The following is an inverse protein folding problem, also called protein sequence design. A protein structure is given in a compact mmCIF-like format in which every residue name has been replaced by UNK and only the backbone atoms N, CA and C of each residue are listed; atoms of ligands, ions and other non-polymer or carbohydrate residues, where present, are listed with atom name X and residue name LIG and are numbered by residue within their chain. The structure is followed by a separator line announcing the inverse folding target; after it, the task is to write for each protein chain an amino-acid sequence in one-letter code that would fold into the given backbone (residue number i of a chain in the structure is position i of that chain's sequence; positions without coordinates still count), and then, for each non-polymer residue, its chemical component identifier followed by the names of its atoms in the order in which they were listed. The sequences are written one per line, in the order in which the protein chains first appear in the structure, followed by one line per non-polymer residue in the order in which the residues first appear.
data_IF_124758936546
#
_entry.id   IF_124758936546
#
_cell.length_a   1.000
_cell.length_b   1.000
_cell.length_c   1.000
_cell.angle_alpha   90.00
_cell.angle_beta   90.00
_cell.angle_gamma   90.00
#
_symmetry.space_group_name_H-M   'P 1'
#
loop_
_entity.id
_entity.type
_entity.pdbx_description
1 polymer ?
#
# COMPACT_ATOMS: atom_id res chain seq x y z
N UNK A 1 -71.84 20.18 65.24
CA UNK A 1 -70.15 20.60 66.06
C UNK A 1 -69.43 19.35 65.58
N UNK A 2 -68.39 20.07 64.90
CA UNK A 2 -67.30 19.60 64.19
C UNK A 2 -66.36 19.77 63.15
N UNK A 3 -65.47 21.27 63.20
CA UNK A 3 -64.68 21.24 62.17
C UNK A 3 -63.70 20.30 61.69
N UNK A 4 -62.99 20.24 60.65
CA UNK A 4 -61.52 20.12 60.54
C UNK A 4 -61.33 19.66 58.83
N UNK A 5 -61.06 20.95 58.06
CA UNK A 5 -59.75 20.99 57.82
C UNK A 5 -59.19 20.33 56.11
N UNK A 6 -59.26 20.76 55.31
CA UNK A 6 -57.82 21.48 54.55
C UNK A 6 -57.13 20.47 54.07
N UNK A 7 -56.95 21.07 52.34
CA UNK A 7 -55.40 20.61 51.65
C UNK A 7 -55.53 20.87 49.95
N UNK A 8 -55.32 21.77 49.87
CA UNK A 8 -54.78 22.40 48.60
C UNK A 8 -53.52 21.32 47.69
N UNK A 9 -53.99 21.04 46.47
CA UNK A 9 -52.55 20.73 46.13
C UNK A 9 -53.13 21.08 44.63
N UNK A 10 -52.32 22.14 43.89
CA UNK A 10 -52.36 22.14 42.65
C UNK A 10 -51.24 21.55 41.90
N UNK A 11 -51.67 20.47 41.01
CA UNK A 11 -50.64 20.08 40.36
C UNK A 11 -50.35 20.56 38.55
N UNK A 12 -49.11 21.30 38.58
CA UNK A 12 -48.83 22.45 37.71
C UNK A 12 -48.56 21.82 36.38
N UNK A 13 -49.42 22.09 34.87
CA UNK A 13 -48.68 21.31 34.17
C UNK A 13 -47.35 21.57 33.82
N UNK A 14 -45.81 20.84 33.34
CA UNK A 14 -44.69 21.26 33.70
C UNK A 14 -45.01 21.05 32.21
N UNK A 15 -45.08 21.76 31.54
CA UNK A 15 -44.48 21.50 29.69
C UNK A 15 -43.24 21.61 30.44
N UNK A 16 -42.34 20.14 30.17
CA UNK A 16 -40.78 20.08 29.76
C UNK A 16 -40.55 20.23 28.66
N UNK A 17 -40.37 21.56 28.20
CA UNK A 17 -39.02 21.72 27.25
C UNK A 17 -37.79 20.83 27.12
N UNK A 18 -37.63 19.93 26.74
CA UNK A 18 -36.70 19.14 26.53
C UNK A 18 -36.03 20.53 25.44
N UNK A 19 -34.93 20.69 26.18
CA UNK A 19 -34.24 21.70 24.69
C UNK A 19 -33.92 20.40 23.76
N UNK A 20 -33.98 20.83 22.76
CA UNK A 20 -33.18 19.42 21.82
C UNK A 20 -31.84 19.83 22.16
N UNK A 21 -31.30 18.74 22.22
CA UNK A 21 -30.04 18.08 22.33
C UNK A 21 -29.55 18.88 20.62
N UNK A 22 -28.49 20.14 21.55
CA UNK A 22 -27.73 20.35 20.27
C UNK A 22 -26.76 19.54 19.96
N UNK A 23 -27.08 18.53 18.68
CA UNK A 23 -26.25 18.27 18.25
C UNK A 23 -25.47 19.31 17.74
N UNK A 24 -24.36 19.24 19.04
CA UNK A 24 -22.80 19.88 18.61
C UNK A 24 -22.53 18.86 17.84
N UNK A 25 -22.73 18.93 16.50
CA UNK A 25 -21.38 18.80 15.69
C UNK A 25 -20.67 18.79 15.79
N UNK A 26 -19.94 18.13 16.29
CA UNK A 26 -18.49 18.12 16.40
C UNK A 26 -18.12 18.56 15.17
N UNK A 27 -17.33 19.44 15.43
CA UNK A 27 -16.51 20.02 14.32
C UNK A 27 -15.06 19.02 14.68
N UNK A 28 -15.61 17.90 13.69
CA UNK A 28 -14.66 16.85 13.30
C UNK A 28 -13.64 17.34 12.72
N UNK A 29 -12.25 17.08 13.43
CA UNK A 29 -10.96 17.87 13.28
C UNK A 29 -10.41 17.89 11.60
N UNK A 30 -10.75 18.96 10.83
CA UNK A 30 -10.53 19.24 9.73
C UNK A 30 -9.67 19.61 9.13
N UNK A 31 -8.48 19.83 9.88
CA UNK A 31 -7.20 20.32 10.09
C UNK A 31 -6.52 19.39 9.78
N UNK A 32 -5.62 19.14 8.22
CA UNK A 32 -5.13 18.30 7.66
C UNK A 32 -3.79 18.32 8.60
N UNK A 33 -3.12 17.21 8.81
CA UNK A 33 -2.12 16.81 9.17
C UNK A 33 -0.78 17.56 8.55
N UNK A 34 0.36 18.42 8.91
CA UNK A 34 1.48 18.83 8.19
C UNK A 34 2.31 17.91 7.45
N UNK A 35 2.05 18.13 5.79
CA UNK A 35 2.84 17.11 5.16
C UNK A 35 1.78 17.18 3.80
N UNK A 36 2.22 15.95 2.94
CA UNK A 36 1.37 15.69 1.74
C UNK A 36 0.34 14.58 2.07
N UNK A 37 -0.92 14.71 1.75
CA UNK A 37 -1.63 13.73 2.53
C UNK A 37 -2.06 12.69 1.89
N UNK A 38 -1.99 11.29 1.99
CA UNK A 38 -2.03 10.31 0.89
C UNK A 38 -3.19 10.24 -0.08
N UNK A 39 -4.46 10.46 0.53
CA UNK A 39 -5.80 11.02 -0.11
C UNK A 39 -6.55 12.38 0.25
N UNK A 40 -7.57 13.08 -0.37
CA UNK A 40 -7.93 13.69 -0.10
C UNK A 40 -9.16 13.23 0.76
N UNK A 41 -10.02 14.11 1.59
CA UNK A 41 -11.09 13.86 2.69
C UNK A 41 -12.24 13.76 1.79
N UNK A 42 -12.72 14.18 0.87
CA UNK A 42 -13.70 13.88 -0.23
C UNK A 42 -13.53 12.62 -1.40
N UNK A 43 -12.62 12.23 -1.77
CA UNK A 43 -12.16 11.28 -2.52
C UNK A 43 -12.03 10.30 -1.73
N UNK A 44 -11.64 10.08 -0.96
CA UNK A 44 -11.23 8.99 0.00
C UNK A 44 -12.59 8.43 0.70
N UNK A 45 -14.06 8.99 1.25
CA UNK A 45 -14.63 8.96 1.99
C UNK A 45 -15.62 8.83 0.60
N UNK A 46 -15.35 9.41 -0.36
CA UNK A 46 -16.45 8.70 -1.37
C UNK A 46 -16.12 7.14 -2.46
N UNK A 47 -15.04 6.89 -2.29
CA UNK A 47 -14.16 6.02 -2.53
C UNK A 47 -14.76 4.69 -1.34
N UNK A 48 -14.60 4.94 -0.10
CA UNK A 48 -14.54 3.97 1.03
C UNK A 48 -16.24 3.50 1.05
N UNK A 49 -17.21 4.71 0.59
CA UNK A 49 -18.49 4.70 0.49
C UNK A 49 -18.53 3.43 -0.90
N UNK A 50 -17.90 3.70 -2.13
CA UNK A 50 -17.97 2.88 -2.99
C UNK A 50 -17.61 1.02 -3.15
N UNK A 51 -16.70 1.06 -1.79
CA UNK A 51 -16.32 -0.34 -1.42
C UNK A 51 -17.70 -0.80 -0.59
N UNK A 52 -18.25 -0.16 -0.50
CA UNK A 52 -19.22 -0.46 0.94
C UNK A 52 -18.59 -0.67 2.39
N UNK A 53 -17.63 0.66 2.53
CA UNK A 53 -17.22 0.72 3.79
C UNK A 53 -18.05 1.57 4.44
N UNK A 54 -18.14 1.27 5.54
CA UNK A 54 -19.62 2.37 6.15
C UNK A 54 -19.20 2.48 7.48
N UNK A 55 -17.96 4.11 7.14
CA UNK A 55 -17.22 4.52 7.56
C UNK A 55 -16.93 6.01 6.83
N UNK A 56 -16.94 7.12 8.16
CA UNK A 56 -16.36 8.27 7.74
C UNK A 56 -14.94 8.58 8.42
N UNK A 57 -14.23 8.91 7.13
CA UNK A 57 -12.72 9.41 7.64
C UNK A 57 -12.46 10.78 7.89
N UNK A 58 -12.07 11.42 9.01
CA UNK A 58 -11.47 12.81 8.88
C UNK A 58 -10.54 13.06 8.60
N UNK A 59 -9.79 14.49 7.93
CA UNK A 59 -8.92 15.10 7.39
C UNK A 59 -7.90 14.18 8.00
N UNK A 60 -7.69 14.85 9.59
CA UNK A 60 -6.47 14.57 10.80
C UNK A 60 -6.54 13.02 10.95
N UNK A 61 -7.27 12.20 10.57
CA UNK A 61 -6.93 10.84 10.43
C UNK A 61 -6.16 10.29 9.05
N UNK A 62 -6.24 10.70 8.06
CA UNK A 62 -5.43 10.63 6.74
C UNK A 62 -3.91 10.73 6.93
N UNK A 63 -3.32 9.51 6.67
CA UNK A 63 -1.64 9.40 6.73
C UNK A 63 -1.45 10.70 6.07
N UNK A 64 0.25 11.12 6.03
CA UNK A 64 0.99 11.80 5.36
C UNK A 64 1.55 11.10 4.72
N UNK A 65 2.19 11.53 3.25
CA UNK A 65 3.69 10.39 2.58
C UNK A 65 4.53 10.17 3.12
N UNK A 66 5.13 11.48 4.51
CA UNK A 66 6.34 10.68 5.02
C UNK A 66 5.99 10.24 6.13
N UNK A 67 4.69 10.00 6.69
CA UNK A 67 4.32 9.03 7.72
C UNK A 67 4.60 7.63 7.12
N UNK A 68 3.69 7.54 6.02
CA UNK A 68 4.23 5.92 5.10
C UNK A 68 5.63 5.51 4.51
N UNK A 69 6.54 7.25 4.20
CA UNK A 69 7.87 6.43 4.40
C UNK A 69 8.39 6.36 5.48
N UNK A 70 8.25 6.84 6.16
CA UNK A 70 8.81 6.56 7.55
C UNK A 70 8.45 5.08 8.40
N UNK A 71 7.29 4.73 8.24
CA UNK A 71 6.79 3.24 8.30
C UNK A 71 7.38 2.61 7.30
N UNK A 72 7.82 2.37 6.25
CA UNK A 72 8.30 1.82 5.04
C UNK A 72 10.02 1.49 5.33
N UNK A 73 10.62 2.49 5.84
CA UNK A 73 12.18 2.67 6.31
C UNK A 73 12.54 1.70 6.97
N UNK A 74 11.46 0.79 7.41
CA UNK A 74 12.12 -0.47 8.65
C UNK A 74 11.36 -1.74 8.39
N UNK A 75 11.09 -1.76 7.10
CA UNK A 75 10.23 -2.96 6.24
C UNK A 75 11.06 -4.04 5.28
N UNK A 76 11.73 -4.58 5.97
CA UNK A 76 12.42 -5.60 5.26
C UNK A 76 11.83 -6.60 4.75
N UNK A 77 11.20 -6.80 3.66
CA UNK A 77 10.24 -8.15 2.90
C UNK A 77 11.53 -8.66 1.93
N UNK A 78 12.08 -9.93 2.29
CA UNK A 78 12.66 -10.50 1.74
C UNK A 78 12.28 -12.43 1.77
N UNK A 79 13.14 -13.33 0.80
CA UNK A 79 13.00 -14.86 0.91
C UNK A 79 12.24 -15.19 2.53
N UNK A 80 13.30 -14.93 3.30
CA UNK A 80 13.08 -15.72 4.43
C UNK A 80 11.64 -14.89 5.26
N UNK A 81 11.72 -13.46 5.42
CA UNK A 81 10.38 -12.92 5.95
C UNK A 81 9.87 -12.08 4.93
N UNK A 82 8.60 -12.99 4.24
CA UNK A 82 8.09 -12.56 3.19
C UNK A 82 6.93 -11.82 3.27
N UNK A 83 6.53 -10.92 3.99
CA UNK A 83 5.61 -10.12 4.87
C UNK A 83 5.51 -9.50 5.81
N UNK A 84 5.30 -8.38 5.62
CA UNK A 84 5.33 -7.15 7.18
C UNK A 84 4.34 -6.42 6.81
N UNK A 85 3.98 -6.30 8.12
CA UNK A 85 2.77 -4.83 8.36
C UNK A 85 2.75 -4.02 9.59
N UNK A 86 2.67 -3.05 9.09
CA UNK A 86 2.39 -1.78 10.00
C UNK A 86 1.63 -0.95 10.10
N UNK A 87 1.04 -0.62 11.18
CA UNK A 87 -0.07 0.16 11.41
C UNK A 87 -0.09 1.32 11.58
N UNK A 88 -0.34 2.68 11.18
CA UNK A 88 -0.17 4.37 10.85
C UNK A 88 -1.40 4.83 11.99
N UNK A 89 -2.43 4.04 12.59
CA UNK A 89 -3.35 4.13 13.04
C UNK A 89 -4.42 4.89 12.76
N UNK A 90 -5.47 4.77 13.22
CA UNK A 90 -6.82 5.10 12.77
C UNK A 90 -7.36 3.99 11.52
N UNK A 91 -7.16 3.08 12.39
CA UNK A 91 -6.97 2.05 10.46
C UNK A 91 -6.83 1.71 9.26
N UNK A 92 -5.62 2.87 9.25
CA UNK A 92 -4.34 2.70 8.30
C UNK A 92 -3.23 1.55 8.81
N UNK A 93 -2.86 0.80 7.56
CA UNK A 93 -2.00 0.38 7.74
C UNK A 93 -1.06 0.28 5.99
N UNK A 94 0.36 -0.01 6.42
CA UNK A 94 1.36 -0.28 4.97
C UNK A 94 1.72 -1.95 5.16
N UNK A 95 1.75 -2.69 4.21
CA UNK A 95 1.57 -4.28 4.12
C UNK A 95 3.24 -4.01 2.86
N UNK A 96 4.30 -4.93 3.05
CA UNK A 96 5.21 -5.34 1.98
C UNK A 96 4.95 -6.86 2.37
N UNK A 97 5.00 -7.36 1.32
CA UNK A 97 5.10 -8.73 0.62
C UNK A 97 6.50 -8.88 -0.87
N UNK A 98 7.00 -10.44 -0.33
CA UNK A 98 7.80 -10.56 -1.53
C UNK A 98 7.40 -12.25 -1.94
N UNK A 99 7.08 -12.73 -2.78
CA UNK A 99 6.75 -13.61 -3.12
C UNK A 99 7.96 -14.29 -4.37
N UNK A 100 8.26 -15.55 -4.97
CA UNK A 100 8.89 -15.69 -6.38
C UNK A 100 8.30 -16.84 -6.88
N UNK A 101 8.24 -17.29 -7.96
CA UNK A 101 7.67 -18.66 -8.48
C UNK A 101 8.66 -19.12 -9.70
N UNK A 102 9.30 -20.14 -9.29
CA UNK A 102 9.85 -21.18 -9.50
C UNK A 102 10.07 -21.52 -11.11
N UNK A 103 10.68 -21.72 -12.17
CA UNK A 103 10.47 -21.25 -13.50
C UNK A 103 11.25 -22.08 -14.39
N UNK A 104 10.32 -22.66 -16.10
CA UNK A 104 11.54 -24.19 -16.08
C UNK A 104 12.70 -22.83 -16.34
N UNK A 105 13.98 -24.17 -16.86
CA UNK A 105 15.23 -23.77 -16.84
C UNK A 105 15.53 -23.27 -18.48
N UNK A 106 15.37 -22.19 -19.13
CA UNK A 106 15.99 -22.00 -20.54
C UNK A 106 16.87 -21.35 -20.31
N UNK A 107 18.30 -21.88 -21.09
CA UNK A 107 19.16 -20.92 -21.26
C UNK A 107 18.77 -20.71 -22.43
N UNK A 108 19.75 -19.28 -22.14
CA UNK A 108 19.70 -18.58 -24.01
C UNK A 108 20.56 -18.99 -25.02
N UNK A 109 20.93 -18.92 -25.89
CA UNK A 109 21.19 -19.46 -26.96
C UNK A 109 22.78 -18.42 -27.41
N UNK A 110 22.39 -17.29 -26.81
CA UNK A 110 23.98 -16.53 -26.87
C UNK A 110 24.96 -16.64 -25.74
N UNK A 111 24.19 -17.49 -24.52
CA UNK A 111 24.78 -17.60 -23.51
C UNK A 111 26.43 -19.22 -24.09
N UNK A 112 27.44 -18.83 -23.50
CA UNK A 112 28.43 -19.57 -24.57
C UNK A 112 28.18 -20.89 -23.57
N UNK A 113 28.00 -22.38 -23.89
CA UNK A 113 28.11 -23.53 -22.93
C UNK A 113 29.42 -23.54 -22.25
N UNK A 114 29.83 -23.26 -22.42
CA UNK A 114 31.65 -23.16 -21.87
C UNK A 114 30.73 -22.30 -20.35
N UNK A 115 30.45 -21.48 -20.15
CA UNK A 115 29.83 -20.01 -19.03
C UNK A 115 28.37 -20.92 -18.14
N UNK A 116 28.38 -22.28 -18.55
CA UNK A 116 26.98 -22.72 -17.45
C UNK A 116 27.37 -24.25 -17.90
N UNK A 117 28.30 -24.72 -18.04
CA UNK A 117 28.71 -26.15 -18.27
C UNK A 117 29.08 -26.66 -17.11
N UNK A 118 28.20 -27.31 -16.53
CA UNK A 118 28.75 -28.37 -14.85
C UNK A 118 28.21 -27.51 -13.76
N UNK A 119 27.12 -26.32 -14.33
CA UNK A 119 26.14 -25.55 -13.25
C UNK A 119 25.36 -26.10 -13.04
N UNK A 120 24.57 -25.94 -11.93
CA UNK A 120 23.20 -26.18 -11.34
C UNK A 120 23.01 -24.40 -11.93
N UNK A 121 22.10 -24.90 -12.71
CA UNK A 121 21.32 -23.95 -13.21
C UNK A 121 19.85 -23.30 -12.63
N UNK A 122 19.45 -22.56 -11.91
CA UNK A 122 18.42 -22.40 -11.57
C UNK A 122 17.59 -20.92 -12.57
N UNK A 123 16.26 -20.93 -12.35
CA UNK A 123 15.51 -20.14 -13.13
C UNK A 123 14.36 -19.68 -12.23
N UNK A 124 13.89 -18.57 -12.05
CA UNK A 124 12.75 -17.69 -10.93
C UNK A 124 12.19 -16.58 -11.85
N UNK A 125 10.86 -16.20 -11.42
CA UNK A 125 10.62 -14.51 -10.77
C UNK A 125 10.01 -14.53 -9.60
N UNK A 126 10.45 -13.22 -9.54
CA UNK A 126 10.19 -12.53 -8.10
C UNK A 126 9.62 -11.64 -8.02
N UNK A 127 8.89 -11.13 -7.21
CA UNK A 127 7.54 -9.80 -7.13
C UNK A 127 7.86 -9.00 -5.56
N UNK A 128 7.84 -8.21 -5.86
CA UNK A 128 8.06 -7.69 -4.57
C UNK A 128 6.48 -6.04 -4.93
N UNK A 129 5.69 -6.35 -3.64
CA UNK A 129 4.84 -5.79 -3.42
C UNK A 129 4.43 -4.65 -2.55
N UNK A 130 3.87 -3.23 -2.52
CA UNK A 130 3.80 -2.52 -1.20
C UNK A 130 2.50 -2.30 -1.75
N UNK A 131 1.42 -2.27 -0.03
CA UNK A 131 0.06 -2.21 -0.29
C UNK A 131 -0.27 -1.18 1.04
N UNK A 132 -1.32 -0.13 0.12
CA UNK A 132 -1.59 0.87 1.46
C UNK A 132 -2.81 0.56 1.53
N UNK A 133 -3.28 0.66 3.34
CA UNK A 133 -4.29 -0.08 2.90
C UNK A 133 -5.19 0.77 4.13
N UNK A 134 -6.66 0.76 3.93
CA UNK A 134 -7.86 1.40 5.04
C UNK A 134 -8.36 -0.03 5.88
N UNK A 135 -8.33 -0.14 6.82
CA UNK A 135 -8.79 -1.82 7.30
C UNK A 135 -8.39 -2.88 6.54
N UNK A 136 -9.44 -3.76 5.71
CA UNK A 136 -8.97 -4.50 4.19
C UNK A 136 -8.95 -3.95 2.64
N UNK A 137 -9.37 -2.64 3.03
CA UNK A 137 -9.62 -2.18 1.58
C UNK A 137 -8.45 -1.41 1.28
N UNK A 138 -8.01 -1.96 -0.15
CA UNK A 138 -6.74 -1.66 -0.73
C UNK A 138 -6.75 0.02 -1.35
N UNK A 139 -5.88 0.85 -1.08
CA UNK A 139 -6.08 2.23 -1.26
C UNK A 139 -5.27 2.19 -2.38
N UNK A 140 -3.18 1.59 -2.48
CA UNK A 140 -2.48 1.56 -3.55
C UNK A 140 -1.80 0.61 -3.23
N UNK A 141 -1.55 0.12 -4.45
CA UNK A 141 -0.74 -1.16 -5.03
C UNK A 141 0.60 -0.54 -5.52
N UNK A 142 1.69 -0.94 -4.95
CA UNK A 142 2.75 0.03 -5.78
C UNK A 142 3.93 -1.79 -5.72
N UNK A 143 4.18 -2.41 -6.84
CA UNK A 143 4.65 -3.62 -7.41
C UNK A 143 6.16 -3.51 -8.20
N UNK A 144 7.09 -4.51 -7.90
CA UNK A 144 7.84 -4.53 -9.27
C UNK A 144 7.80 -6.17 -9.22
N UNK A 145 7.72 -5.91 -10.55
CA UNK A 145 7.71 -7.57 -11.15
C UNK A 145 9.33 -7.71 -11.41
N UNK A 146 9.88 -9.03 -11.05
CA UNK A 146 11.01 -9.26 -11.83
C UNK A 146 10.39 -9.99 -13.58
N UNK A 147 11.60 -9.72 -14.63
CA UNK A 147 10.95 -10.82 -15.19
C UNK A 147 11.84 -12.32 -14.98
N UNK A 148 12.00 -13.49 -16.13
CA UNK A 148 12.78 -14.57 -15.39
C UNK A 148 14.38 -14.25 -15.18
N UNK A 149 14.75 -14.56 -14.39
CA UNK A 149 16.10 -14.93 -14.11
C UNK A 149 16.68 -15.90 -14.12
N UNK A 150 17.93 -15.87 -14.56
CA UNK A 150 18.94 -17.55 -14.69
C UNK A 150 19.57 -16.85 -13.81
N UNK A 151 20.14 -18.08 -12.79
CA UNK A 151 21.41 -18.09 -11.65
C UNK A 151 21.83 -19.59 -11.20
N UNK A 152 23.51 -19.20 -10.85
CA UNK A 152 24.00 -20.48 -10.89
C UNK A 152 24.26 -20.01 -9.23
N UNK A 153 23.67 -20.04 -8.51
CA UNK A 153 23.94 -19.93 -6.74
C UNK A 153 25.44 -19.30 -6.83
N UNK A 154 25.81 -18.37 -7.12
CA UNK A 154 26.72 -17.07 -7.40
C UNK A 154 26.64 -16.38 -7.74
N UNK A 155 25.98 -16.25 -8.89
CA UNK A 155 25.70 -14.43 -9.74
C UNK A 155 24.73 -15.14 -10.62
N UNK A 156 24.04 -13.43 -10.98
CA UNK A 156 22.63 -13.95 -11.53
C UNK A 156 23.26 -13.95 -13.51
N UNK A 157 22.99 -14.80 -14.14
CA UNK A 157 23.83 -15.87 -15.16
C UNK A 157 23.06 -14.80 -16.47
N UNK A 158 21.91 -14.68 -16.35
CA UNK A 158 21.19 -14.24 -17.77
C UNK A 158 19.66 -13.26 -16.84
N UNK A 159 19.43 -12.18 -17.18
CA UNK A 159 18.30 -11.40 -16.69
C UNK A 159 17.09 -11.06 -18.02
N UNK A 160 16.26 -11.63 -18.30
CA UNK A 160 15.20 -10.77 -19.64
C UNK A 160 14.60 -9.81 -19.08
N UNK A 161 14.49 -8.68 -20.20
CA UNK A 161 14.33 -7.49 -20.20
C UNK A 161 12.15 -7.78 -19.47
N UNK A 162 12.17 -7.48 -18.61
CA UNK A 162 10.23 -7.33 -17.89
C UNK A 162 9.67 -6.76 -19.20
N UNK A 163 8.78 -7.33 -20.00
CA UNK A 163 7.67 -6.78 -20.61
C UNK A 163 7.38 -5.85 -20.30
N UNK A 164 7.49 -3.94 -20.88
CA UNK A 164 6.51 -3.05 -20.29
C UNK A 164 5.86 -3.52 -20.12
N UNK A 165 4.87 -3.60 -18.91
CA UNK A 165 3.70 -3.69 -18.55
C UNK A 165 2.87 -2.90 -18.19
N UNK A 166 2.02 -2.65 -18.81
CA UNK A 166 1.10 -2.04 -19.58
C UNK A 166 -0.42 -3.20 -19.36
N UNK A 167 0.26 -4.29 -18.41
CA UNK A 167 -1.22 -5.84 -18.12
C UNK A 167 -1.76 -5.14 -16.83
N UNK A 168 -2.80 -4.40 -16.67
CA UNK A 168 -3.76 -3.74 -15.48
C UNK A 168 -4.32 -4.91 -15.06
N UNK A 169 -4.16 -6.70 -14.69
CA UNK A 169 -4.55 -7.78 -14.88
C UNK A 169 -3.67 -8.69 -13.37
N UNK A 170 -2.58 -7.76 -13.43
CA UNK A 170 -1.82 -8.24 -11.94
C UNK A 170 -1.94 -7.23 -10.45
N UNK A 171 -2.47 -7.10 -9.95
CA UNK A 171 -3.04 -6.70 -8.75
C UNK A 171 -4.15 -6.08 -8.80
N UNK A 172 -5.39 -6.35 -8.64
CA UNK A 172 -6.52 -5.23 -8.99
C UNK A 172 -6.53 -4.08 -7.94
N UNK A 173 -6.27 -3.16 -8.93
CA UNK A 173 -7.17 -1.95 -8.85
C UNK A 173 -6.54 -0.39 -9.48
N UNK A 174 -7.31 -0.19 -10.74
CA UNK A 174 -7.09 0.70 -11.49
C UNK A 174 -5.42 1.33 -12.15
N UNK A 175 -5.17 0.90 -13.54
CA UNK A 175 -4.89 1.63 -14.53
C UNK A 175 -3.99 2.84 -14.45
N UNK A 176 -2.68 2.97 -13.64
CA UNK A 176 -1.95 3.79 -13.63
C UNK A 176 -0.47 3.33 -13.21
N UNK A 177 0.13 2.48 -13.81
CA UNK A 177 1.35 2.11 -14.01
C UNK A 177 1.92 2.42 -14.98
N UNK A 178 2.60 4.00 -14.73
CA UNK A 178 3.44 5.03 -15.99
C UNK A 178 4.48 4.19 -16.01
N UNK A 179 5.82 3.53 -15.67
CA UNK A 179 6.94 3.18 -16.34
C UNK A 179 7.67 1.85 -15.39
N UNK A 180 7.76 0.67 -16.15
CA UNK A 180 8.94 -0.06 -15.11
C UNK A 180 10.14 -0.79 -16.03
N UNK A 181 10.85 -0.17 -15.59
CA UNK A 181 12.44 -0.70 -16.15
C UNK A 181 13.64 -1.36 -15.12
N UNK A 182 14.58 -2.07 -15.90
CA UNK A 182 15.43 -2.72 -14.88
C UNK A 182 17.01 -1.90 -15.16
N UNK A 183 17.08 -1.81 -13.82
CA UNK A 183 18.03 -1.65 -13.18
C UNK A 183 19.97 -2.40 -12.68
N UNK A 184 20.58 -2.43 -13.51
CA UNK A 184 22.56 -2.69 -12.89
C UNK A 184 22.81 -2.07 -12.23
N UNK A 185 23.09 -3.02 -11.29
CA UNK A 185 24.48 -2.31 -10.06
C UNK A 185 25.48 -3.56 -10.05
N UNK A 186 25.37 -4.93 -10.50
CA UNK A 186 26.64 -5.40 -10.79
C UNK A 186 26.20 -7.37 -11.18
N UNK A 187 26.87 -8.21 -11.83
CA UNK A 187 26.83 -9.33 -12.26
C UNK A 187 26.22 -10.32 -11.50
N UNK A 188 26.11 -9.67 -9.57
CA UNK A 188 25.84 -10.70 -8.81
C UNK A 188 24.27 -10.14 -8.01
N UNK A 189 24.17 -8.81 -8.11
CA UNK A 189 22.52 -8.17 -7.81
C UNK A 189 21.94 -7.45 -8.85
N UNK A 190 20.67 -7.48 -9.10
CA UNK A 190 20.08 -7.44 -10.42
C UNK A 190 18.83 -6.46 -9.40
N UNK A 191 18.49 -5.44 -9.85
CA UNK A 191 16.82 -4.68 -9.59
C UNK A 191 16.03 -4.39 -10.71
N UNK A 192 14.64 -4.69 -10.26
CA UNK A 192 13.70 -4.81 -11.15
C UNK A 192 13.32 -3.02 -10.30
N UNK A 193 13.37 -2.26 -11.07
CA UNK A 193 12.65 -0.90 -10.52
C UNK A 193 10.94 -0.70 -11.23
N UNK A 194 10.23 -0.71 -10.13
CA UNK A 194 8.48 0.01 -11.11
C UNK A 194 8.04 1.51 -10.50
N UNK A 195 7.99 2.55 -11.51
CA UNK A 195 7.33 3.45 -10.90
C UNK A 195 5.78 3.63 -11.08
N UNK A 196 5.04 4.22 -10.27
CA UNK A 196 3.66 4.26 -10.24
C UNK A 196 2.94 5.32 -10.05
N UNK A 197 1.89 5.82 -11.06
CA UNK A 197 0.95 7.10 -10.72
C UNK A 197 0.04 7.31 -10.08
N UNK A 198 -0.70 7.45 -9.33
CA UNK A 198 -1.80 7.60 -8.50
C UNK A 198 -2.69 8.53 -8.58
N UNK A 199 -3.51 8.54 -10.20
CA UNK A 199 -3.83 9.75 -9.76
C UNK A 199 -5.82 10.01 -9.12
N UNK A 200 -5.72 8.99 -8.71
CA UNK A 200 -6.95 8.37 -7.81
C UNK A 200 -7.14 8.61 -6.53
N UNK A 201 -7.83 9.00 -6.14
CA UNK A 201 -7.93 9.67 -4.32
C UNK A 201 -7.02 11.15 -3.88
N UNK A 202 -6.18 11.52 -4.65
CA UNK A 202 -5.68 13.08 -5.01
C UNK A 202 -6.21 13.65 -5.60
N UNK A 203 -6.29 14.88 -5.55
CA UNK A 203 -6.43 16.06 -6.80
C UNK A 203 -5.79 16.11 -7.78
N UNK A 204 -5.82 16.67 -9.48
CA UNK A 204 -5.26 16.19 -10.50
C UNK A 204 -4.28 16.86 -10.21
N UNK A 205 -3.76 17.82 -9.42
CA UNK A 205 -2.06 18.38 -9.09
C UNK A 205 -1.16 17.91 -7.79
N UNK A 206 -1.53 16.94 -7.31
CA UNK A 206 -1.50 16.02 -6.00
C UNK A 206 -1.54 14.58 -5.97
N UNK A 207 -1.10 14.08 -7.20
CA UNK A 207 -0.72 12.80 -7.83
C UNK A 207 -0.05 12.53 -6.37
N UNK A 208 0.03 11.37 -6.05
CA UNK A 208 0.57 10.02 -5.34
C UNK A 208 1.89 9.68 -6.97
N UNK A 209 3.20 9.59 -6.34
CA UNK A 209 3.61 8.47 -7.26
C UNK A 209 4.53 7.90 -6.25
N UNK A 210 5.07 6.24 -6.80
CA UNK A 210 5.46 5.59 -5.94
C UNK A 210 6.62 4.56 -6.71
N UNK A 211 7.60 5.29 -6.06
CA UNK A 211 8.72 3.91 -6.55
C UNK A 211 9.06 2.72 -5.65
N UNK A 212 9.67 1.78 -6.21
CA UNK A 212 10.03 0.21 -5.64
C UNK A 212 11.21 -0.33 -6.33
N UNK A 213 12.15 -0.64 -5.94
CA UNK A 213 13.28 -1.71 -6.05
C UNK A 213 12.85 -2.81 -5.71
N UNK A 214 12.69 -4.23 -6.44
CA UNK A 214 13.35 -5.55 -6.10
C UNK A 214 14.77 -5.99 -6.32
N UNK A 215 15.34 -6.77 -5.30
CA UNK A 215 16.80 -7.11 -5.68
C UNK A 215 16.57 -8.70 -5.83
N UNK A 216 17.06 -8.65 -7.04
CA UNK A 216 17.45 -10.35 -7.01
C UNK A 216 18.78 -10.75 -7.08
N UNK A 217 19.52 -11.79 -6.41
CA UNK A 217 21.20 -11.75 -6.52
C UNK A 217 21.00 -13.75 -6.97
N UNK A 218 22.59 -13.78 -7.29
CA UNK A 218 22.74 -15.29 -7.80
C UNK A 218 22.77 -16.59 -6.96
N UNK A 219 22.24 -16.26 -5.50
CA UNK A 219 21.89 -17.27 -4.40
C UNK A 219 20.43 -17.98 -4.33
N UNK A 220 19.93 -16.92 -5.52
CA UNK A 220 18.39 -16.85 -5.86
C UNK A 220 17.39 -16.18 -4.29
N UNK A 221 18.08 -15.52 -3.53
CA UNK A 221 17.45 -14.34 -2.64
C UNK A 221 16.57 -13.41 -3.26
N UNK A 222 16.02 -12.80 -2.75
CA UNK A 222 15.21 -11.73 -3.32
C UNK A 222 14.65 -10.58 -2.11
N UNK A 223 14.46 -9.47 -2.30
CA UNK A 223 13.71 -8.59 -1.23
C UNK A 223 13.61 -7.16 -1.80
N UNK A 224 12.86 -6.41 -1.25
CA UNK A 224 12.44 -5.05 -1.76
C UNK A 224 13.84 -4.41 -1.05
N UNK A 225 14.46 -3.73 -2.15
CA UNK A 225 15.80 -2.87 -2.05
C UNK A 225 15.71 -1.71 -1.13
N UNK A 226 14.76 -0.83 -2.15
CA UNK A 226 14.31 0.54 -1.91
C UNK A 226 12.82 0.58 -2.42
N UNK A 227 12.07 1.65 -1.79
CA UNK A 227 10.56 1.71 -1.44
C UNK A 227 10.04 3.02 -0.72
N UNK A 228 9.56 3.93 -1.75
CA UNK A 228 9.40 5.39 -1.32
C UNK A 228 7.90 6.04 -2.05
N UNK A 229 7.50 6.72 -1.27
CA UNK A 229 6.04 7.77 -2.31
C UNK A 229 6.65 9.53 -1.89
N UNK A 230 6.14 9.88 -2.89
CA UNK A 230 5.84 11.64 -3.18
C UNK A 230 4.75 11.57 -3.70
#
# INVERSE_FOLDING_TARGET
MKMKKTVLSLLVCSLAFTPAAFAQDKKEDMQPKPGKAIASYEQLNEWLKSKGVNDTVVTSHIPTVEEINAALKDMKASRDTKKLSKELGNDFKVEVEVFNTPTEVKVPTYIPYKDVAGKKLESATATGVVRIMYKDAVMYTLAANSAEFLYDGERVIDFRDAPRSTDPRTLSSTNDREEQYLYYYSPFDKDTVAEARFPWLTKEKEHITGHIELRFNGTGNYYINDVYFK
#
